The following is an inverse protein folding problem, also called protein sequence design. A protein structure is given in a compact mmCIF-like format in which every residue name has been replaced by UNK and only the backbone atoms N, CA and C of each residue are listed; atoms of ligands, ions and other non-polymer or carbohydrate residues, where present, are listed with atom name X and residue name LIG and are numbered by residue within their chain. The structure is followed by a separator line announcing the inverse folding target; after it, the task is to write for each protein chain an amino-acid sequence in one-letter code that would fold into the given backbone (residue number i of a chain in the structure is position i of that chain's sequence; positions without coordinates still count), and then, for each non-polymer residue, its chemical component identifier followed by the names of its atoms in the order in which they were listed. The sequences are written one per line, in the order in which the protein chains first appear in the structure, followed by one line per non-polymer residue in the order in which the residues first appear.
data_IF_675171599061
#
_entry.id   IF_675171599061
#
_cell.length_a   1.000
_cell.length_b   1.000
_cell.length_c   1.000
_cell.angle_alpha   90.00
_cell.angle_beta   90.00
_cell.angle_gamma   90.00
#
_symmetry.space_group_name_H-M   'P 1'
#
loop_
_entity.id
_entity.type
_entity.pdbx_description
1 polymer ?
#
# COMPACT_ATOMS: atom_id res chain seq x y z
N UNK A 1 -6.49 -11.18 31.23
CA UNK A 1 -6.22 -10.45 30.40
C UNK A 1 -7.15 -9.03 30.72
N UNK A 2 -6.57 -7.73 30.34
CA UNK A 2 -7.17 -6.57 30.36
C UNK A 2 -7.47 -5.92 29.12
N UNK A 3 -8.32 -5.32 28.86
CA UNK A 3 -9.24 -5.22 27.39
C UNK A 3 -9.36 -3.77 27.29
N UNK A 4 -8.80 -3.25 26.43
CA UNK A 4 -9.20 -1.77 26.18
C UNK A 4 -9.75 -1.39 25.15
N UNK A 5 -11.21 -0.74 24.90
CA UNK A 5 -12.12 -0.54 23.38
C UNK A 5 -11.18 0.44 23.03
N UNK A 6 -10.37 0.16 21.61
CA UNK A 6 -10.48 1.31 20.80
C UNK A 6 -11.91 2.07 20.04
N UNK A 7 -11.86 3.55 19.93
CA UNK A 7 -10.80 4.45 20.38
C UNK A 7 -10.58 4.96 21.81
N UNK A 8 -11.87 4.56 22.49
CA UNK A 8 -11.47 5.25 23.94
C UNK A 8 -10.34 4.71 24.61
N UNK A 9 -9.08 4.17 24.32
CA UNK A 9 -8.06 3.83 24.89
C UNK A 9 -7.22 3.53 23.77
N UNK A 10 -6.49 4.06 23.21
CA UNK A 10 -5.31 3.89 21.71
C UNK A 10 -4.05 3.14 22.67
N UNK A 11 -2.94 2.47 21.49
CA UNK A 11 -2.07 1.90 22.03
C UNK A 11 -1.31 2.63 22.66
N UNK A 12 -1.08 4.15 22.00
CA UNK A 12 -0.57 5.05 22.56
C UNK A 12 -0.54 5.87 23.43
N UNK A 13 -2.10 5.46 23.85
CA UNK A 13 -2.37 6.03 25.06
C UNK A 13 -2.27 5.39 26.80
N UNK A 14 -2.52 3.80 25.96
CA UNK A 14 -2.00 2.87 26.91
C UNK A 14 -0.52 3.02 27.19
N UNK A 15 0.53 3.36 26.08
CA UNK A 15 1.78 3.46 26.72
C UNK A 15 2.20 4.80 27.73
N UNK A 16 1.36 5.24 27.57
CA UNK A 16 1.68 6.31 28.66
C UNK A 16 1.51 6.18 29.91
N UNK A 17 0.58 5.08 30.03
CA UNK A 17 0.31 4.62 31.68
C UNK A 17 0.64 3.21 32.06
N UNK A 18 1.27 2.21 30.79
CA UNK A 18 1.50 1.34 31.10
C UNK A 18 2.76 0.96 31.96
N UNK A 19 3.36 2.04 32.66
CA UNK A 19 4.62 1.73 33.94
C UNK A 19 5.83 0.99 33.11
N UNK A 20 6.13 1.53 32.03
CA UNK A 20 7.29 0.59 31.42
C UNK A 20 8.61 1.36 32.09
N UNK A 21 9.05 -0.24 32.34
CA UNK A 21 10.38 -0.19 32.99
C UNK A 21 11.38 0.45 32.55
N UNK A 22 12.40 1.32 32.98
CA UNK A 22 13.57 2.32 32.44
C UNK A 22 14.17 1.64 31.24
N UNK A 23 14.31 2.18 30.33
CA UNK A 23 15.53 1.44 29.28
C UNK A 23 14.61 0.25 28.13
N UNK A 24 13.05 -0.48 28.96
CA UNK A 24 11.95 -1.41 28.02
C UNK A 24 12.33 -1.38 26.52
N UNK A 25 12.23 -2.06 26.10
CA UNK A 25 12.39 -2.21 24.71
C UNK A 25 11.26 -2.83 24.11
N UNK A 26 10.37 -1.91 23.38
CA UNK A 26 8.96 -2.61 22.64
C UNK A 26 9.57 -2.72 21.27
N UNK A 27 9.38 -4.12 20.99
CA UNK A 27 9.76 -4.34 19.44
C UNK A 27 7.87 -4.28 18.75
N UNK A 28 7.70 -3.87 17.53
CA UNK A 28 7.13 -4.03 16.51
C UNK A 28 7.72 -4.84 14.94
N UNK A 29 6.36 -5.31 14.69
CA UNK A 29 6.76 -6.12 13.20
C UNK A 29 6.85 -5.51 11.85
N UNK A 30 7.78 -4.33 11.57
CA UNK A 30 7.76 -3.59 10.37
C UNK A 30 7.26 -3.75 9.11
N UNK A 31 6.52 -4.93 9.03
CA UNK A 31 5.90 -5.30 7.55
C UNK A 31 4.18 -4.82 8.22
N UNK A 32 3.55 -4.77 9.33
CA UNK A 32 2.62 -4.53 9.70
C UNK A 32 2.07 -3.35 10.21
N UNK A 33 3.60 -2.26 10.43
CA UNK A 33 3.29 -1.11 10.90
C UNK A 33 3.61 -0.16 9.89
N UNK A 34 3.37 0.81 9.32
CA UNK A 34 3.70 2.27 8.47
C UNK A 34 4.73 2.81 8.86
N UNK A 35 5.47 3.84 8.17
CA UNK A 35 6.23 4.56 8.85
C UNK A 35 5.41 5.53 9.55
N UNK A 36 4.73 6.06 8.84
CA UNK A 36 3.77 7.33 9.76
C UNK A 36 3.12 6.44 11.17
N UNK A 37 2.77 5.45 11.26
CA UNK A 37 2.26 4.87 12.59
C UNK A 37 3.89 4.35 13.51
N UNK A 38 5.02 3.84 12.76
CA UNK A 38 6.00 3.46 13.97
C UNK A 38 5.89 4.88 14.32
N UNK A 39 6.50 6.11 13.78
CA UNK A 39 7.28 7.53 14.37
C UNK A 39 6.01 7.75 15.36
N UNK A 40 4.63 7.41 15.36
CA UNK A 40 3.61 7.60 16.50
C UNK A 40 3.96 7.15 17.75
N UNK A 41 4.16 5.46 17.74
CA UNK A 41 4.70 4.82 18.15
C UNK A 41 5.64 5.24 18.80
N UNK A 42 7.01 5.47 18.50
CA UNK A 42 7.96 5.44 19.11
C UNK A 42 8.38 6.80 19.86
N UNK A 43 7.35 7.70 19.36
CA UNK A 43 7.00 9.04 20.33
C UNK A 43 6.34 8.80 21.63
N UNK A 44 5.68 7.89 21.74
CA UNK A 44 4.80 7.57 23.05
C UNK A 44 5.45 6.59 23.57
N UNK A 45 6.27 5.37 22.75
CA UNK A 45 7.35 4.68 23.70
C UNK A 45 8.10 5.55 24.40
N UNK A 46 9.02 6.78 23.66
CA UNK A 46 9.97 7.43 24.18
C UNK A 46 9.38 8.26 25.37
N UNK A 47 8.48 8.41 25.53
CA UNK A 47 7.97 9.85 26.13
C UNK A 47 7.75 8.62 27.89
N UNK A 48 7.55 7.32 27.59
CA UNK A 48 7.48 6.28 28.69
C UNK A 48 8.84 6.02 29.43
N UNK A 49 10.00 6.35 28.83
CA UNK A 49 11.28 5.83 29.03
C UNK A 49 11.81 4.90 28.41
N UNK A 50 10.81 4.43 27.23
CA UNK A 50 11.27 3.07 26.79
C UNK A 50 12.20 3.28 25.42
N UNK A 51 12.37 2.53 24.48
CA UNK A 51 12.98 2.22 22.81
C UNK A 51 11.75 1.34 22.06
N UNK A 52 11.38 2.07 20.93
CA UNK A 52 11.12 1.04 19.89
C UNK A 52 11.72 1.02 19.25
N UNK A 53 11.92 -0.69 18.71
CA UNK A 53 12.84 -1.56 17.90
C UNK A 53 11.48 -1.59 16.39
N UNK A 54 11.96 -1.70 15.26
CA UNK A 54 11.58 -2.84 14.41
C UNK A 54 12.34 -3.96 14.76
N UNK A 55 11.16 -5.22 14.29
CA UNK A 55 11.88 -6.56 14.74
C UNK A 55 11.44 -7.03 12.55
N UNK A 56 12.28 -7.96 12.60
CA UNK A 56 11.84 -8.18 11.14
C UNK A 56 11.40 -9.88 11.42
N UNK A 57 11.42 -10.57 12.09
CA UNK A 57 10.73 -11.68 12.59
C UNK A 57 9.17 -11.44 13.50
N UNK A 58 7.85 -11.65 12.83
CA UNK A 58 6.82 -12.05 13.86
C UNK A 58 6.83 -13.36 14.81
N UNK A 59 7.19 -13.05 15.98
CA UNK A 59 7.01 -13.90 16.95
C UNK A 59 5.73 -15.33 16.45
N UNK A 60 4.81 -14.44 16.31
CA UNK A 60 3.34 -15.11 15.90
C UNK A 60 3.57 -16.29 14.98
N UNK A 61 4.65 -15.50 14.01
CA UNK A 61 4.24 -16.61 12.49
C UNK A 61 5.39 -18.04 12.86
N UNK A 62 6.14 -17.90 13.73
CA UNK A 62 6.87 -18.97 14.47
C UNK A 62 5.69 -20.04 14.56
N UNK A 63 4.82 -19.48 15.83
CA UNK A 63 4.09 -20.41 16.32
C UNK A 63 2.67 -20.77 15.73
N UNK A 64 2.47 -20.00 14.40
CA UNK A 64 0.68 -20.14 14.00
C UNK A 64 1.16 -21.39 12.35
N UNK A 65 1.79 -22.75 12.94
CA UNK A 65 1.93 -23.88 12.01
C UNK A 65 0.65 -24.10 10.69
N UNK A 66 -0.46 -23.45 11.26
CA UNK A 66 -1.80 -23.67 9.93
C UNK A 66 -1.97 -22.05 9.35
N UNK A 67 -1.19 -21.52 9.60
CA UNK A 67 -1.43 -20.17 8.75
C UNK A 67 -2.08 -20.21 7.20
N UNK A 68 -2.95 -19.49 6.79
CA UNK A 68 -3.35 -19.60 5.48
C UNK A 68 -2.74 -19.19 4.79
N UNK A 69 -2.61 -19.74 3.41
CA UNK A 69 -1.60 -18.97 2.46
C UNK A 69 -2.61 -18.08 1.60
N UNK A 70 -1.52 -17.10 1.20
CA UNK A 70 -2.25 -15.97 0.14
C UNK A 70 -3.25 -16.17 -0.90
N UNK A 71 -4.68 -15.63 -0.58
CA UNK A 71 -5.63 -16.43 -1.78
C UNK A 71 -4.94 -16.21 -2.75
N UNK A 72 -5.69 -17.43 -3.95
CA UNK A 72 -5.15 -17.78 -4.95
C UNK A 72 -5.82 -17.13 -5.74
N UNK A 73 -6.37 -16.22 -5.66
CA UNK A 73 -6.89 -15.55 -6.74
C UNK A 73 -6.29 -14.57 -7.87
N UNK A 74 -6.77 -14.87 -8.91
CA UNK A 74 -6.28 -14.39 -9.82
C UNK A 74 -6.53 -13.01 -10.62
N UNK A 75 -5.54 -11.99 -10.77
CA UNK A 75 -6.23 -10.78 -11.32
C UNK A 75 -6.90 -10.75 -12.06
N UNK A 76 -7.78 -10.08 -12.89
CA UNK A 76 -8.17 -9.48 -14.08
C UNK A 76 -8.48 -7.86 -14.62
N UNK A 77 -8.27 -7.87 -15.76
CA UNK A 77 -8.57 -6.32 -16.89
C UNK A 77 -9.71 -5.85 -16.45
N UNK A 78 -9.97 -4.08 -15.51
CA UNK A 78 -11.26 -3.97 -15.87
C UNK A 78 -11.12 -3.30 -17.18
N UNK A 79 -12.53 -3.27 -18.07
CA UNK A 79 -12.62 -2.77 -19.48
C UNK A 79 -12.68 -1.24 -19.51
N UNK A 80 -11.90 -0.87 -20.56
CA UNK A 80 -11.59 0.46 -20.28
C UNK A 80 -12.98 1.47 -20.65
N UNK A 81 -14.02 0.99 -21.74
CA UNK A 81 -15.13 1.18 -21.13
C UNK A 81 -15.93 1.65 -19.57
N UNK A 82 -15.37 0.93 -18.95
CA UNK A 82 -15.73 0.46 -17.72
C UNK A 82 -14.75 1.60 -16.65
N UNK A 83 -13.56 1.88 -17.04
CA UNK A 83 -11.97 2.53 -16.32
C UNK A 83 -12.14 3.93 -16.66
N UNK A 84 -12.68 3.82 -18.23
CA UNK A 84 -12.54 5.70 -18.46
C UNK A 84 -11.10 6.28 -19.01
N UNK A 85 -9.97 5.71 -18.14
CA UNK A 85 -8.86 6.18 -18.72
C UNK A 85 -7.81 5.13 -18.88
N UNK A 86 -7.17 4.74 -19.82
CA UNK A 86 -5.72 3.57 -20.07
C UNK A 86 -4.75 4.21 -19.12
N UNK A 87 -3.96 3.03 -18.80
CA UNK A 87 -2.68 3.14 -18.07
C UNK A 87 -1.72 4.10 -18.59
N UNK A 88 -1.72 4.52 -19.95
CA UNK A 88 -0.95 5.28 -20.64
C UNK A 88 -0.84 6.50 -19.93
N UNK A 89 -2.87 6.98 -20.23
CA UNK A 89 -2.93 8.49 -19.43
C UNK A 89 -2.81 8.77 -18.41
N UNK A 90 -2.74 7.50 -17.60
CA UNK A 90 -3.02 7.87 -16.11
C UNK A 90 -1.05 8.24 -15.83
N UNK A 91 -0.29 7.23 -16.40
CA UNK A 91 1.29 6.97 -16.62
C UNK A 91 1.36 8.29 -16.87
N UNK A 92 1.44 8.80 -18.05
CA UNK A 92 1.89 10.73 -18.31
C UNK A 92 1.15 11.36 -17.19
N UNK A 93 -0.07 11.51 -16.55
CA UNK A 93 -0.05 12.11 -15.51
C UNK A 93 0.37 12.08 -14.47
N UNK A 94 0.64 10.50 -13.85
CA UNK A 94 1.78 10.18 -13.04
C UNK A 94 3.22 11.27 -13.45
N UNK A 95 3.68 10.45 -14.40
CA UNK A 95 5.17 11.25 -14.71
C UNK A 95 5.31 13.19 -14.41
N UNK A 96 4.20 13.42 -15.03
CA UNK A 96 4.02 14.91 -15.03
C UNK A 96 3.99 15.39 -13.88
N UNK A 97 3.34 14.68 -12.82
CA UNK A 97 2.96 15.38 -10.73
C UNK A 97 4.62 14.85 -10.32
N UNK A 98 5.39 13.95 -10.80
CA UNK A 98 6.84 13.68 -10.41
C UNK A 98 8.02 14.13 -11.20
N UNK A 99 7.99 14.89 -12.01
CA UNK A 99 8.40 16.28 -12.63
C UNK A 99 8.63 17.29 -11.92
N UNK A 100 7.34 17.78 -11.89
CA UNK A 100 6.91 18.77 -11.00
C UNK A 100 7.64 18.91 -9.62
N UNK A 101 7.62 17.37 -9.01
CA UNK A 101 8.80 17.36 -7.69
C UNK A 101 9.71 17.52 -7.69
N UNK A 102 10.48 16.83 -8.88
CA UNK A 102 11.63 16.77 -8.87
C UNK A 102 12.33 15.40 -8.38
N UNK A 103 11.39 14.15 -8.81
CA UNK A 103 11.26 13.08 -8.29
C UNK A 103 11.26 11.86 -9.75
N UNK A 104 12.79 10.62 -9.98
CA UNK A 104 12.59 10.20 -10.98
C UNK A 104 11.80 8.47 -10.65
N UNK A 105 11.26 8.71 -9.53
CA UNK A 105 10.40 7.32 -9.34
C UNK A 105 9.33 7.56 -8.27
N UNK A 106 8.23 6.81 -8.01
CA UNK A 106 7.60 6.79 -7.04
C UNK A 106 6.89 4.65 -6.36
N UNK A 107 7.19 4.63 -4.81
CA UNK A 107 6.86 3.33 -4.48
C UNK A 107 5.39 3.68 -4.30
N UNK A 108 4.99 2.66 -4.75
CA UNK A 108 3.21 3.01 -4.55
C UNK A 108 2.95 2.10 -3.49
N UNK A 109 2.37 2.02 -2.50
CA UNK A 109 2.25 0.63 -1.20
C UNK A 109 0.56 1.12 -0.78
N UNK A 110 0.23 1.79 -1.76
CA UNK A 110 -1.53 1.75 -1.46
C UNK A 110 -2.38 0.79 -2.65
N UNK A 111 -2.31 -0.47 -2.04
CA UNK A 111 -3.18 -1.27 -2.99
C UNK A 111 -4.46 -0.87 -3.68
N UNK A 112 -5.17 -0.25 -3.05
CA UNK A 112 -6.28 -0.15 -4.26
C UNK A 112 -5.61 1.56 -5.38
N UNK A 113 -4.76 2.37 -5.07
CA UNK A 113 -4.22 2.97 -5.86
C UNK A 113 -3.27 2.53 -6.87
N UNK A 114 -2.74 1.24 -6.88
CA UNK A 114 -2.20 0.48 -7.81
C UNK A 114 -2.87 -0.18 -8.12
N UNK A 115 -4.03 -0.79 -7.97
CA UNK A 115 -5.12 -1.69 -9.55
C UNK A 115 -5.91 -1.09 -9.53
N UNK A 116 -5.87 0.48 -9.28
CA UNK A 116 -6.66 1.73 -10.19
C UNK A 116 -5.79 2.03 -11.41
N UNK A 117 -4.52 2.55 -10.84
CA UNK A 117 -3.62 2.73 -11.92
C UNK A 117 -3.39 2.12 -13.16
N UNK A 118 -3.31 0.72 -12.72
CA UNK A 118 -3.19 -0.67 -13.77
C UNK A 118 -4.51 -1.07 -14.80
N UNK A 119 -5.84 -0.54 -13.58
CA UNK A 119 -7.11 -1.09 -14.73
C UNK A 119 -7.38 -2.19 -13.72
N UNK A 120 -6.44 -2.80 -12.71
CA UNK A 120 -6.97 -4.66 -12.29
C UNK A 120 -7.82 -4.51 -11.42
N UNK A 121 -8.39 -5.30 -11.07
CA UNK A 121 -8.86 -6.15 -10.27
C UNK A 121 -8.65 -7.41 -9.55
N UNK A 122 -9.43 -7.68 -8.50
CA UNK A 122 -8.78 -8.99 -8.47
C UNK A 122 -9.60 -9.50 -6.48
N UNK A 123 -9.57 -10.58 -6.03
CA UNK A 123 -10.44 -11.35 -5.17
C UNK A 123 -9.84 -11.41 -4.00
N UNK A 124 -8.49 -10.51 -3.20
CA UNK A 124 -7.65 -11.48 -2.54
C UNK A 124 -8.78 -10.92 -1.19
N UNK A 125 -8.80 -9.90 -1.20
CA UNK A 125 -9.69 -8.79 0.04
C UNK A 125 -11.91 -9.53 0.46
N UNK A 126 -12.05 -9.65 0.72
CA UNK A 126 -13.33 -9.66 1.02
C UNK A 126 -13.93 -8.58 0.76
N UNK A 127 -14.79 -8.42 -0.22
CA UNK A 127 -15.88 -7.15 -0.44
C UNK A 127 -14.94 -6.49 -0.89
N UNK A 128 -13.51 -6.39 -1.32
CA UNK A 128 -12.74 -5.20 -1.67
C UNK A 128 -12.05 -5.76 -2.86
N UNK A 129 -12.40 -5.57 -4.55
CA UNK A 129 -11.93 -6.00 -5.79
C UNK A 129 -10.25 -6.00 -5.88
N UNK A 130 -9.60 -6.34 -5.23
CA UNK A 130 -8.03 -5.98 -4.96
C UNK A 130 -7.56 -7.08 -5.31
N UNK A 131 -6.09 -7.00 -5.90
CA UNK A 131 -5.25 -8.08 -5.66
C UNK A 131 -4.08 -7.52 -5.20
N UNK A 132 -3.22 -8.03 -3.76
CA UNK A 132 -2.51 -7.42 -2.55
C UNK A 132 -1.11 -7.57 -3.63
N UNK A 133 -0.57 -6.26 -4.22
CA UNK A 133 0.74 -5.63 -4.53
C UNK A 133 1.11 -4.25 -4.82
N UNK A 134 2.42 -4.07 -4.32
CA UNK A 134 2.77 -3.15 -4.61
C UNK A 134 3.42 -2.23 -6.22
N UNK A 135 4.27 -1.43 -6.22
CA UNK A 135 4.19 -1.05 -7.71
C UNK A 135 5.44 0.02 -7.52
N UNK A 136 6.53 0.17 -7.83
CA UNK A 136 7.45 0.91 -8.37
C UNK A 136 7.45 1.78 -9.98
N UNK A 137 7.13 3.23 -9.92
CA UNK A 137 6.77 3.20 -11.56
C UNK A 137 8.36 4.36 -11.38
N UNK A 138 8.51 4.01 -12.49
CA UNK A 138 9.97 4.80 -12.86
C UNK A 138 9.97 5.54 -14.20
N UNK A 139 10.31 7.35 -14.09
CA UNK A 139 9.66 7.96 -15.13
C UNK A 139 10.22 7.17 -16.69
N UNK A 140 11.81 6.39 -16.48
CA UNK A 140 12.63 6.14 -17.81
C UNK A 140 11.97 4.70 -17.86
N UNK A 141 11.91 4.16 -17.41
CA UNK A 141 12.19 2.41 -17.05
C UNK A 141 10.58 1.48 -16.88
N UNK A 142 9.36 3.13 -16.53
CA UNK A 142 8.13 2.58 -16.49
C UNK A 142 7.56 1.99 -15.56
N UNK A 143 6.48 1.08 -14.96
CA UNK A 143 6.35 0.38 -14.15
C UNK A 143 6.46 -1.49 -14.13
N UNK A 144 6.83 -1.23 -12.90
CA UNK A 144 6.90 -2.45 -12.46
C UNK A 144 5.82 -2.79 -11.22
N UNK A 145 5.29 -3.70 -11.49
CA UNK A 145 4.44 -4.32 -10.48
C UNK A 145 5.12 -5.43 -9.57
N UNK A 146 5.32 -5.15 -7.91
CA UNK A 146 5.73 -5.98 -6.99
C UNK A 146 5.07 -6.35 -6.26
N UNK A 147 4.91 -8.30 -6.80
CA UNK A 147 4.15 -9.01 -6.17
C UNK A 147 4.05 -10.43 -6.88
N UNK A 148 3.12 -11.29 -7.04
CA UNK A 148 3.71 -12.65 -7.32
C UNK A 148 2.89 -12.57 -8.54
N UNK A 149 4.12 -13.16 -9.59
CA UNK A 149 4.18 -13.39 -11.24
C UNK A 149 2.77 -13.77 -11.75
N UNK A 150 2.69 -15.30 -10.75
CA UNK A 150 1.36 -16.05 -11.19
C UNK A 150 0.24 -15.57 -11.20
N UNK A 151 -0.04 -14.80 -10.19
CA UNK A 151 -1.05 -13.63 -10.02
C UNK A 151 -1.56 -12.55 -10.49
N UNK A 152 -0.62 -12.41 -11.23
CA UNK A 152 -0.37 -10.66 -11.66
C UNK A 152 -0.07 -11.25 -13.24
N UNK A 153 -0.20 -12.07 -13.46
CA UNK A 153 0.28 -12.83 -15.22
C UNK A 153 -1.37 -12.11 -16.25
N UNK A 154 -2.47 -12.11 -15.47
CA UNK A 154 -3.45 -12.06 -16.84
C UNK A 154 -3.70 -10.43 -16.80
N UNK A 155 -2.85 -9.33 -16.10
CA UNK A 155 -3.17 -7.90 -16.33
C UNK A 155 -1.59 -7.66 -17.01
N UNK A 156 -0.67 -8.27 -17.25
CA UNK A 156 0.66 -8.04 -17.72
C UNK A 156 0.97 -7.34 -19.10
N UNK A 157 1.24 -6.80 -19.57
CA UNK A 157 1.33 -5.73 -20.79
C UNK A 157 2.46 -5.96 -21.08
N UNK A 158 3.11 -5.35 -22.51
CA UNK A 158 4.41 -4.95 -23.07
C UNK A 158 4.88 -3.33 -21.52
N UNK A 159 4.09 -3.05 -21.14
CA UNK A 159 4.43 -1.18 -20.79
C UNK A 159 4.49 -1.79 -18.94
N UNK A 160 3.73 -3.34 -18.22
CA UNK A 160 3.88 -3.57 -17.23
C UNK A 160 4.62 -4.82 -16.90
N UNK A 161 5.46 -4.76 -16.27
CA UNK A 161 6.79 -5.43 -15.92
C UNK A 161 6.45 -6.05 -14.22
N UNK A 162 6.96 -7.13 -14.15
CA UNK A 162 6.71 -7.62 -12.91
C UNK A 162 7.61 -8.21 -11.98
N UNK A 163 7.95 -8.35 -10.42
CA UNK A 163 9.23 -8.75 -9.70
C UNK A 163 8.48 -9.18 -8.36
N UNK A 164 9.01 -9.81 -8.18
CA UNK A 164 9.57 -10.45 -6.66
C UNK A 164 9.48 -9.50 -5.69
N UNK A 165 8.43 -8.56 -4.55
CA UNK A 165 9.11 -7.16 -3.64
C UNK A 165 10.69 -7.65 -2.76
N UNK A 166 10.84 -9.14 -2.87
CA UNK A 166 12.33 -9.30 -2.72
C UNK A 166 13.60 -8.11 -3.57
N UNK A 167 13.13 -8.31 -4.66
CA UNK A 167 13.94 -7.58 -5.75
C UNK A 167 13.96 -5.75 -5.42
N UNK A 168 13.20 -5.51 -4.96
CA UNK A 168 13.07 -3.98 -4.44
C UNK A 168 14.31 -3.41 -4.24
N UNK A 169 14.91 -3.71 -3.03
CA UNK A 169 16.70 -3.28 -3.17
C UNK A 169 17.62 -3.03 -4.22
N UNK A 170 17.10 -4.54 -5.16
CA UNK A 170 18.08 -4.35 -6.50
C UNK A 170 17.78 -3.07 -7.40
N UNK A 171 16.34 -2.71 -7.23
CA UNK A 171 15.96 -1.77 -8.56
C UNK A 171 16.13 -0.20 -7.93
N UNK A 172 16.01 -0.40 -6.36
CA UNK A 172 16.29 1.03 -5.96
C UNK A 172 17.68 1.19 -5.93
N UNK A 173 19.08 0.43 -5.94
CA UNK A 173 20.49 0.26 -6.28
C UNK A 173 20.65 1.02 -7.87
N UNK A 174 19.48 0.42 -8.97
CA UNK A 174 19.98 1.04 -10.67
C UNK A 174 19.26 2.33 -10.76
N UNK A 175 18.53 2.98 -9.85
CA UNK A 175 17.99 4.24 -9.87
C UNK A 175 18.68 5.86 -10.21
N UNK A 176 20.21 5.35 -9.70
CA UNK A 176 20.88 6.15 -9.54
C UNK A 176 21.13 7.60 -8.79
N UNK A 177 20.70 8.49 -8.80
CA UNK A 177 20.87 9.94 -8.01
C UNK A 177 19.23 10.47 -8.40
N UNK A 178 18.21 9.72 -8.40
CA UNK A 178 17.44 10.38 -8.53
C UNK A 178 16.11 9.97 -7.32
N UNK A 179 15.88 11.25 -6.87
CA UNK A 179 14.81 10.76 -5.37
C UNK A 179 13.60 9.73 -6.03
N UNK A 180 13.44 9.24 -4.49
CA UNK A 180 12.27 8.28 -5.04
C UNK A 180 10.89 8.95 -3.86
N UNK A 181 9.90 9.11 -4.57
CA UNK A 181 9.01 9.30 -3.76
C UNK A 181 8.41 8.31 -2.94
N UNK A 182 7.52 8.68 -1.72
CA UNK A 182 6.97 7.85 -0.61
C UNK A 182 6.12 8.54 0.23
N UNK A 183 5.13 7.51 0.21
CA UNK A 183 4.17 8.23 1.53
C UNK A 183 4.53 7.28 2.72
N UNK A 184 4.48 7.81 3.49
CA UNK A 184 4.57 7.38 4.91
C UNK A 184 3.76 6.67 5.39
N UNK A 185 1.97 6.83 5.09
CA UNK A 185 1.31 7.04 5.99
C UNK A 185 0.77 5.19 5.53
N UNK A 186 1.35 5.21 4.17
CA UNK A 186 0.94 3.43 3.61
C UNK A 186 2.02 2.71 3.77
N UNK A 187 3.62 3.19 3.22
CA UNK A 187 5.02 2.32 3.50
C UNK A 187 4.94 1.68 4.61
N UNK A 188 5.39 -0.12 4.53
CA UNK A 188 5.77 -0.41 5.33
C UNK A 188 7.01 0.21 6.29
N UNK A 189 7.10 0.01 7.47
CA UNK A 189 8.79 0.65 8.27
C UNK A 189 9.86 -0.56 7.93
N UNK A 190 9.56 -1.62 7.38
CA UNK A 190 10.76 -2.48 7.08
C UNK A 190 11.23 -2.05 5.63
N UNK A 191 9.96 -1.66 4.93
CA UNK A 191 10.41 -1.75 3.29
C UNK A 191 10.95 0.40 3.18
N UNK A 192 10.88 1.14 4.13
CA UNK A 192 11.11 2.01 4.54
C UNK A 192 12.79 2.01 4.87
N UNK A 193 13.12 0.80 5.68
CA UNK A 193 14.59 0.90 6.35
C UNK A 193 15.55 -0.07 5.11
N UNK A 194 14.97 -1.06 4.15
CA UNK A 194 15.76 -1.19 3.13
C UNK A 194 16.04 -0.06 2.21
N UNK A 195 14.77 1.04 1.62
CA UNK A 195 15.06 1.90 1.01
C UNK A 195 16.19 2.94 1.52
N UNK A 196 16.32 3.63 3.10
CA UNK A 196 17.07 3.91 3.58
C UNK A 196 18.66 3.56 3.46
N UNK A 197 18.96 2.17 3.60
CA UNK A 197 20.44 0.90 3.31
C UNK A 197 20.66 1.17 2.09
N UNK A 198 19.89 1.04 1.16
CA UNK A 198 20.14 1.60 -0.71
C UNK A 198 20.68 2.59 -0.60
N UNK A 199 20.60 3.93 0.44
CA UNK A 199 21.41 5.58 -0.12
C UNK A 199 20.40 5.90 -1.24
N UNK A 200 19.55 5.65 -1.76
CA UNK A 200 18.28 6.46 -2.23
C UNK A 200 17.86 7.91 -1.73
N UNK A 201 17.72 8.52 -2.35
CA UNK A 201 17.20 10.38 -1.86
C UNK A 201 15.59 10.14 -1.84
N UNK A 202 15.01 10.02 -0.34
CA UNK A 202 13.15 9.72 -0.40
C UNK A 202 12.71 11.48 -0.66
N UNK A 203 11.86 11.47 -1.24
CA UNK A 203 10.34 12.61 -0.66
C UNK A 203 9.38 12.40 -0.10
N UNK A 204 9.15 12.29 0.79
CA UNK A 204 7.59 11.96 1.49
C UNK A 204 6.66 13.28 0.95
N UNK A 205 5.58 12.51 0.55
CA UNK A 205 4.38 13.45 0.40
C UNK A 205 3.08 12.20 -0.31
N UNK A 206 1.75 12.56 -0.08
CA UNK A 206 0.91 11.94 -0.20
C UNK A 206 1.13 11.09 -1.81
N UNK A 207 0.26 10.10 -1.48
CA UNK A 207 -0.01 9.39 -2.82
C UNK A 207 -0.51 10.40 -4.05
N UNK A 208 0.04 10.48 -5.25
CA UNK A 208 -0.32 11.51 -6.14
C UNK A 208 -2.06 10.89 -6.65
N UNK A 209 -1.91 9.71 -6.74
CA UNK A 209 -3.05 8.92 -6.88
C UNK A 209 -4.53 9.02 -6.13
N UNK A 210 -4.32 9.14 -4.74
CA UNK A 210 -5.28 9.46 -4.36
C UNK A 210 -6.95 10.10 -4.64
N UNK A 211 -6.31 11.51 -5.38
CA UNK A 211 -7.36 12.25 -5.88
C UNK A 211 -7.69 12.41 -6.86
N UNK A 212 -6.70 11.68 -7.82
CA UNK A 212 -7.33 11.66 -9.21
C UNK A 212 -8.21 9.86 -9.28
N UNK A 213 -7.89 9.02 -8.55
CA UNK A 213 -8.89 8.07 -8.60
C UNK A 213 -9.86 8.77 -7.49
N UNK A 214 -9.87 9.89 -7.10
CA UNK A 214 -11.40 10.33 -5.89
C UNK A 214 -12.18 10.87 -7.18
N UNK A 215 -11.78 11.83 -8.67
CA UNK A 215 -11.99 12.42 -9.54
C UNK A 215 -12.58 10.90 -10.32
N UNK A 216 -13.98 10.85 -10.24
CA UNK A 216 -14.69 9.38 -11.15
C UNK A 216 -14.71 10.24 -12.48
N UNK A 217 -14.28 9.65 -13.32
CA UNK A 217 -14.37 9.69 -14.50
C UNK A 217 -15.82 9.39 -15.37
N UNK A 218 -16.34 9.92 -16.86
CA UNK A 218 -17.63 9.62 -16.85
C UNK A 218 -18.29 8.05 -16.82
N UNK A 219 -17.36 7.41 -17.17
CA UNK A 219 -17.83 5.98 -16.82
C UNK A 219 -18.02 5.15 -15.82
N UNK A 220 -17.18 5.70 -14.73
CA UNK A 220 -17.00 5.19 -13.75
C UNK A 220 -18.68 5.62 -13.19
N UNK A 221 -18.77 6.89 -13.49
CA UNK A 221 -20.45 7.77 -12.70
C UNK A 221 -21.27 6.91 -13.44
N UNK A 222 -21.14 6.07 -14.43
CA UNK A 222 -22.23 5.79 -15.09
C UNK A 222 -22.18 3.95 -14.49
N UNK A 223 -21.22 3.76 -14.25
CA UNK A 223 -21.01 2.52 -13.76
C UNK A 223 -21.68 2.15 -12.25
N UNK A 224 -21.45 3.68 -11.28
CA UNK A 224 -21.66 4.05 -10.36
C UNK A 224 -23.04 4.10 -10.16
N UNK A 225 -23.62 4.73 -10.85
CA UNK A 225 -25.38 4.58 -11.14
C UNK A 225 -26.01 3.59 -11.44
N UNK A 226 -25.48 2.34 -12.51
CA UNK A 226 -25.80 1.72 -12.37
C UNK A 226 -26.20 0.59 -11.20
N UNK A 227 -24.88 0.38 -10.93
CA UNK A 227 -24.73 -0.29 -9.26
C UNK A 227 -25.28 0.03 -8.38
N UNK A 228 -25.97 1.63 -8.15
CA UNK A 228 -26.39 1.69 -6.84
C UNK A 228 -28.00 1.45 -7.13
N UNK A 229 -28.84 1.66 -8.55
CA UNK A 229 -29.72 1.06 -8.87
C UNK A 229 -30.34 -0.13 -8.62
N UNK A 230 -29.22 -1.37 -8.92
CA UNK A 230 -29.03 -2.77 -8.63
C UNK A 230 -29.40 -2.96 -7.04
N UNK A 231 -28.69 -2.24 -6.70
CA UNK A 231 -28.47 -2.28 -5.06
C UNK A 231 -29.71 -2.06 -4.22
N UNK A 232 -30.32 -0.65 -4.56
CA UNK A 232 -31.08 -0.25 -4.26
C UNK A 232 -32.54 -0.90 -4.52
N UNK A 233 -32.87 -1.73 -5.24
CA UNK A 233 -33.73 -2.31 -6.20
C UNK A 233 -33.34 -3.76 -5.27
N UNK A 234 -32.25 -4.66 -5.05
CA UNK A 234 -32.42 -5.46 -3.91
C UNK A 234 -32.48 -5.59 -2.73
N UNK A 235 -32.26 -4.19 -1.98
CA UNK A 235 -32.25 -3.21 -0.46
C UNK A 235 -34.22 -3.64 -0.60
N UNK A 236 -34.55 -2.95 -1.30
CA UNK A 236 -36.11 -2.91 -1.71
C UNK A 236 -36.80 -4.58 -1.41
N UNK A 237 -36.20 -5.14 -2.51
CA UNK A 237 -36.66 -6.64 -2.28
C UNK A 237 -36.45 -7.36 -0.27
N UNK A 238 -34.84 -6.94 -0.37
CA UNK A 238 -34.51 -7.66 1.12
C UNK A 238 -35.78 -7.17 2.30
N UNK A 239 -36.05 -5.98 2.22
CA UNK A 239 -36.83 -5.13 3.44
C UNK A 239 -38.53 -5.44 3.24
N UNK A 240 -39.07 -6.02 1.98
CA UNK A 240 -40.39 -6.43 1.99
C UNK A 240 -40.78 -7.75 2.51
#
# INVERSE_FOLDING_TARGET
WDCNTIPDVTCEDWLKTAGLASGAIIAVDGRLVTVSGFRRFEKSVLAAGGTLVCHHENLLDQQWHDRPALPPAASWRMPIENAGKSLAEKSDDLAAYLDAKDCAAVLLTRVDSVNWLVNMRGGDLPCTPVNLCFALYHRETGLCLLGDQSRLQPVLTPDISVAPLTQLPAMLGDMGDGRLMIEAASLPKMLFEQIVESGVQTFEADCPLTIEKARKTPAELRGFRAAHQRDGAAMVEFLC
#
